data_IF_364347441328
#
_entry.id   IF_364347441328
#
_cell.length_a   1.000
_cell.length_b   1.000
_cell.length_c   1.000
_cell.angle_alpha   90.00
_cell.angle_beta   90.00
_cell.angle_gamma   90.00
#
_symmetry.space_group_name_H-M   'P 1'
#
loop_
_entity.id
_entity.type
_entity.pdbx_description
1 polymer ?
#
# COMPACT_ATOMS: atom_id res chain seq x y z
N UNK A 1 -9.66 -5.46 16.48
CA UNK A 1 -9.94 -6.01 15.36
C UNK A 1 -10.10 -4.48 14.06
N UNK A 2 -9.74 -3.67 14.24
CA UNK A 2 -9.73 -2.54 13.40
C UNK A 2 -8.53 -2.33 12.50
N UNK A 3 -7.59 -2.44 13.64
CA UNK A 3 -6.05 -3.04 12.94
C UNK A 3 -5.49 -4.12 12.36
N UNK A 4 -6.10 -5.06 12.89
CA UNK A 4 -6.48 -6.34 11.98
C UNK A 4 -6.91 -6.38 10.35
N UNK A 5 -8.22 -5.40 10.29
CA UNK A 5 -8.69 -5.28 9.26
C UNK A 5 -7.67 -4.64 8.39
N UNK A 6 -7.59 -3.75 8.80
CA UNK A 6 -6.23 -2.63 7.88
C UNK A 6 -4.80 -3.10 7.31
N UNK A 7 -4.56 -3.87 8.55
CA UNK A 7 -2.98 -5.04 8.18
C UNK A 7 -3.91 -6.40 6.77
N UNK A 8 -5.11 -6.56 6.91
CA UNK A 8 -5.39 -7.48 5.82
C UNK A 8 -5.04 -6.80 4.81
N UNK A 9 -6.03 -5.79 4.60
CA UNK A 9 -6.52 -5.00 3.46
C UNK A 9 -4.32 -4.46 2.93
N UNK A 10 -3.90 -4.24 3.67
CA UNK A 10 -2.58 -3.52 3.25
C UNK A 10 -1.75 -5.03 2.80
N UNK A 11 -1.67 -6.06 3.47
CA UNK A 11 -1.82 -7.39 2.73
C UNK A 11 -2.11 -7.59 1.33
N UNK A 12 -3.43 -7.18 1.39
CA UNK A 12 -4.23 -8.02 -0.28
C UNK A 12 -3.44 -6.71 -1.21
N UNK A 13 -3.24 -5.69 -0.80
CA UNK A 13 -2.89 -4.34 -1.68
C UNK A 13 -1.53 -4.31 -2.23
N UNK A 14 -0.63 -5.02 -1.29
CA UNK A 14 0.94 -5.21 -1.71
C UNK A 14 1.06 -6.43 -2.31
N UNK A 15 0.35 -7.50 -2.31
CA UNK A 15 0.39 -8.72 -2.48
C UNK A 15 -0.54 -9.27 -3.82
N UNK A 16 -1.67 -8.71 -3.77
CA UNK A 16 -2.76 -9.25 -4.31
C UNK A 16 -3.53 -10.47 -3.56
N UNK A 17 -2.90 -10.70 -2.43
CA UNK A 17 -3.36 -12.23 -1.55
C UNK A 17 -4.00 -11.52 -0.21
N UNK A 18 -5.01 -12.23 0.43
CA UNK A 18 -5.02 -12.39 1.63
C UNK A 18 -4.41 -13.07 2.81
N UNK A 19 -3.07 -13.37 2.35
CA UNK A 19 -2.17 -13.89 2.76
C UNK A 19 -0.68 -13.74 2.68
N UNK A 20 0.60 -13.57 3.90
CA UNK A 20 1.63 -13.47 3.63
C UNK A 20 2.23 -15.01 2.92
N UNK A 21 3.21 -15.09 2.07
CA UNK A 21 3.61 -15.85 1.64
C UNK A 21 5.40 -16.32 1.92
N UNK A 22 6.30 -16.78 1.37
CA UNK A 22 7.67 -16.57 1.42
C UNK A 22 8.27 -15.83 1.07
N UNK A 23 7.81 -14.82 0.21
CA UNK A 23 8.19 -13.83 -0.51
C UNK A 23 8.47 -12.67 0.29
N UNK A 24 9.11 -11.75 0.68
CA UNK A 24 9.06 -10.69 1.30
C UNK A 24 8.74 -9.62 0.82
N UNK A 25 7.39 -8.81 1.53
CA UNK A 25 7.08 -7.95 1.35
C UNK A 25 8.56 -6.55 1.01
N UNK A 26 8.13 -5.87 -0.26
CA UNK A 26 9.30 -4.42 -0.28
C UNK A 26 8.89 -3.26 0.23
N UNK A 27 9.41 -2.26 0.61
CA UNK A 27 9.31 -1.00 1.09
C UNK A 27 10.40 -0.19 -0.21
N UNK A 28 9.84 0.27 -1.26
CA UNK A 28 10.90 0.92 -2.46
C UNK A 28 10.39 2.35 -2.03
N UNK A 29 11.76 3.30 -1.92
CA UNK A 29 11.60 4.49 -1.61
C UNK A 29 11.84 5.65 -3.40
N UNK A 30 11.20 6.22 -3.43
CA UNK A 30 11.42 6.76 -4.77
C UNK A 30 11.51 8.13 -4.75
N UNK A 31 12.37 8.82 -5.68
CA UNK A 31 12.33 10.32 -5.58
C UNK A 31 11.57 10.53 -6.80
N UNK A 32 11.23 9.57 -7.77
CA UNK A 32 10.57 10.34 -8.92
C UNK A 32 8.94 10.38 -8.74
N UNK A 33 8.62 10.07 -7.95
CA UNK A 33 7.36 10.04 -7.25
C UNK A 33 6.94 10.97 -6.66
N UNK A 34 6.46 12.09 -7.55
CA UNK A 34 5.73 13.39 -6.62
C UNK A 34 5.18 13.23 -5.25
N UNK A 35 4.96 13.62 -4.80
CA UNK A 35 3.56 13.32 -3.21
C UNK A 35 2.22 13.87 -3.76
N UNK A 36 2.30 14.20 -4.83
CA UNK A 36 0.66 14.29 -5.00
C UNK A 36 -0.06 12.76 -5.15
N UNK A 37 1.10 12.00 -5.86
CA UNK A 37 0.90 10.60 -5.96
C UNK A 37 0.25 9.66 -5.07
N UNK A 38 -0.39 8.26 -5.44
CA UNK A 38 -0.66 7.77 -4.13
C UNK A 38 0.42 6.45 -4.18
N UNK A 39 1.06 5.83 -3.68
CA UNK A 39 1.87 4.57 -3.21
C UNK A 39 1.23 3.50 -4.06
N UNK A 40 1.82 3.01 -4.85
CA UNK A 40 1.22 1.89 -5.53
C UNK A 40 2.27 0.76 -5.72
N UNK A 41 1.41 -0.60 -5.78
CA UNK A 41 2.12 -1.60 -5.03
C UNK A 41 2.15 -2.39 -6.81
N UNK A 42 3.35 -3.09 -6.79
CA UNK A 42 3.64 -4.30 -7.68
C UNK A 42 3.30 -5.39 -7.09
N UNK A 43 2.34 -6.44 -6.85
CA UNK A 43 1.93 -7.41 -6.66
C UNK A 43 2.11 -8.60 -7.31
N UNK A 44 2.87 -8.43 -8.44
CA UNK A 44 4.14 -9.64 -8.70
C UNK A 44 5.29 -10.12 -8.52
N UNK A 45 5.74 -8.40 -7.48
CA UNK A 45 6.69 -9.05 -6.87
C UNK A 45 7.09 -8.74 -5.14
N UNK A 46 6.00 -8.38 -4.72
CA UNK A 46 5.69 -7.76 -3.80
C UNK A 46 5.93 -6.52 -3.25
N UNK A 47 5.86 -5.53 -3.61
CA UNK A 47 6.84 -4.27 -3.61
C UNK A 47 5.63 -3.48 -3.90
N UNK A 48 5.84 -2.02 -2.51
CA UNK A 48 5.17 -0.95 -2.48
C UNK A 48 6.37 0.28 -2.54
N UNK A 49 5.66 1.09 -3.75
CA UNK A 49 6.80 2.02 -3.94
C UNK A 49 5.97 3.29 -3.31
N UNK A 50 6.67 4.34 -2.51
CA UNK A 50 6.32 5.15 -1.81
C UNK A 50 7.19 6.45 -2.26
N UNK A 51 6.74 7.33 -2.16
CA UNK A 51 7.19 8.73 -2.52
C UNK A 51 8.01 8.97 -1.27
N UNK A 52 9.71 9.58 -1.49
CA UNK A 52 10.19 10.14 -0.69
C UNK A 52 9.99 11.38 -0.20
N UNK A 53 9.47 12.30 -0.88
CA UNK A 53 9.36 13.63 -0.63
C UNK A 53 7.74 13.75 0.19
N UNK A 54 6.80 13.24 0.26
CA UNK A 54 6.01 13.46 0.96
C UNK A 54 6.19 13.76 2.52
N UNK A 55 5.36 15.20 2.47
CA UNK A 55 5.90 16.42 3.76
C UNK A 55 6.34 16.19 4.93
N UNK A 56 5.30 15.22 5.49
CA UNK A 56 4.77 14.80 7.07
C UNK A 56 4.60 13.56 7.33
N UNK A 57 4.45 12.66 8.43
CA UNK A 57 3.80 11.64 8.51
C UNK A 57 2.13 11.60 8.45
N UNK A 58 1.94 12.31 8.42
CA UNK A 58 -0.02 12.62 8.37
C UNK A 58 -0.32 12.60 6.70
N UNK A 59 0.02 13.33 6.07
CA UNK A 59 -0.03 12.97 4.74
C UNK A 59 0.56 11.85 3.87
N UNK A 60 1.68 11.29 4.59
CA UNK A 60 2.45 9.70 4.10
C UNK A 60 0.56 8.31 4.76
N UNK A 61 0.55 8.84 6.03
CA UNK A 61 -0.39 7.88 6.43
C UNK A 61 -1.96 8.12 5.58
N UNK A 62 -2.40 9.30 5.16
CA UNK A 62 -3.23 9.51 4.22
C UNK A 62 -3.42 9.13 3.14
N UNK A 63 -2.17 9.24 1.93
CA UNK A 63 -1.76 8.61 1.65
C UNK A 63 -1.81 7.23 0.73
N UNK A 64 -1.06 6.81 1.63
CA UNK A 64 -1.53 5.31 2.24
C UNK A 64 -3.00 4.46 2.73
N UNK A 65 -3.53 4.78 3.44
CA UNK A 65 -4.72 4.43 3.72
C UNK A 65 -5.85 4.49 2.55
N UNK A 66 -5.76 6.31 1.74
CA UNK A 66 -6.25 6.12 0.49
C UNK A 66 -5.93 5.13 -0.85
N UNK A 67 -4.44 4.59 -0.58
CA UNK A 67 -4.18 3.92 -1.87
C UNK A 67 -4.37 2.11 -1.53
N UNK A 68 -4.49 2.02 -0.28
CA UNK A 68 -5.44 0.85 0.22
C UNK A 68 -6.66 0.76 0.26
N UNK A 69 -7.26 1.52 0.31
CA UNK A 69 -9.07 1.76 0.16
C UNK A 69 -9.84 1.74 -1.28
N UNK A 70 -9.07 2.64 -2.34
CA UNK A 70 -8.89 2.68 -3.42
C UNK A 70 -9.20 1.07 -4.01
N UNK A 71 -7.84 0.44 -3.66
CA UNK A 71 -7.91 -1.38 -4.46
C UNK A 71 -8.72 -1.80 -3.48
N UNK A 72 -8.65 -2.13 -2.31
CA UNK A 72 -9.97 -2.72 -1.96
C UNK A 72 -11.23 -2.56 -2.27
N UNK A 73 -11.58 -1.24 -2.71
CA UNK A 73 -12.77 -0.90 -3.14
C UNK A 73 -13.13 -1.67 -4.57
N UNK A 74 -12.05 -1.90 -5.79
CA UNK A 74 -11.80 -3.01 -6.88
C UNK A 74 -12.02 -4.18 -6.80
N UNK A 75 -11.90 -4.63 -5.54
CA UNK A 75 -12.28 -6.26 -5.08
C UNK A 75 -13.13 -6.45 -4.75
N UNK A 76 -14.17 -5.18 -4.73
CA UNK A 76 -15.72 -5.82 -3.65
C UNK A 76 -15.88 -5.54 -2.33
N UNK A 77 -16.79 -5.85 -1.97
CA UNK A 77 -16.78 -5.98 -0.37
C UNK A 77 -16.89 -7.68 -0.19
N UNK A 78 -15.68 -8.12 0.30
CA UNK A 78 -15.68 -9.56 0.45
C UNK A 78 -15.90 -9.80 1.90
#
# INVERSE_FOLDING_TARGET
KAEERRLSQFVLFTTGSKTLGKIPIKVNICSTLSPIHLPNAHTCDFTIDLSSEYPDQETFNKKLERAIEEEAGCFGNV
#
